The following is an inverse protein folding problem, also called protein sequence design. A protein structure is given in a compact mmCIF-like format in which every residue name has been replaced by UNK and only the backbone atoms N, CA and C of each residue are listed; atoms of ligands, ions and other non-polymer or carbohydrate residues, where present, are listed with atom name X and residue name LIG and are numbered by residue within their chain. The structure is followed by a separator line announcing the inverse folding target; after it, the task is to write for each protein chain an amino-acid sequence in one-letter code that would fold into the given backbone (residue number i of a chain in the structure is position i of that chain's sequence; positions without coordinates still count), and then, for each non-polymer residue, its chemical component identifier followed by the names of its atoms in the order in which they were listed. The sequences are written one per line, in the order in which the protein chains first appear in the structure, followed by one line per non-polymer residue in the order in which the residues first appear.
data_IF_939035818557
#
_entry.id   IF_939035818557
#
_cell.length_a   1.000
_cell.length_b   1.000
_cell.length_c   1.000
_cell.angle_alpha   90.00
_cell.angle_beta   90.00
_cell.angle_gamma   90.00
#
_symmetry.space_group_name_H-M   'P 1'
#
loop_
_entity.id
_entity.type
_entity.pdbx_description
1 polymer ?
#
# COMPACT_ATOMS: atom_id res chain seq x y z
N UNK A 1 48.93 16.26 21.79
CA UNK A 1 48.87 14.83 21.51
C UNK A 1 47.37 14.26 22.18
N UNK A 2 47.40 15.37 23.27
CA UNK A 2 45.25 14.68 23.67
C UNK A 2 44.49 14.35 22.75
N UNK A 3 44.10 15.27 21.65
CA UNK A 3 43.27 14.76 20.84
C UNK A 3 43.43 13.82 19.54
N UNK A 4 44.77 13.20 19.38
CA UNK A 4 45.27 12.21 18.46
C UNK A 4 44.27 11.29 19.13
N UNK A 5 44.88 10.78 20.48
CA UNK A 5 44.08 9.91 21.35
C UNK A 5 42.34 9.50 21.35
N UNK A 6 41.68 11.39 21.42
CA UNK A 6 40.55 11.04 21.72
C UNK A 6 39.84 10.56 19.94
N UNK A 7 40.22 10.90 19.24
CA UNK A 7 39.99 10.62 17.68
C UNK A 7 40.42 9.29 17.15
N UNK A 8 41.52 8.56 17.80
CA UNK A 8 41.51 7.36 17.53
C UNK A 8 40.67 6.68 18.28
N UNK A 9 40.02 6.63 19.46
CA UNK A 9 39.38 5.72 20.72
C UNK A 9 37.53 5.51 20.44
N UNK A 10 37.53 6.75 19.33
CA UNK A 10 35.94 6.70 18.86
C UNK A 10 35.70 5.70 17.36
N UNK A 11 36.85 5.82 16.59
CA UNK A 11 36.91 5.72 14.78
C UNK A 11 36.94 4.21 15.02
N UNK A 12 37.89 3.56 15.83
CA UNK A 12 38.20 1.85 15.91
C UNK A 12 36.66 1.47 16.31
N UNK A 13 35.75 1.39 17.01
CA UNK A 13 34.92 0.63 17.65
C UNK A 13 33.34 1.38 16.41
N UNK A 14 33.39 2.57 15.86
CA UNK A 14 32.78 2.44 15.16
C UNK A 14 33.19 2.19 13.49
N UNK A 15 34.30 2.17 13.46
CA UNK A 15 34.62 0.88 11.93
C UNK A 15 34.62 -0.69 12.40
N UNK A 16 34.79 -1.48 13.67
CA UNK A 16 34.53 -2.61 13.98
C UNK A 16 33.20 -2.69 13.86
N UNK A 17 31.81 -1.87 14.26
CA UNK A 17 30.70 -1.92 14.41
C UNK A 17 30.24 -2.11 13.08
N UNK A 18 30.80 -0.92 11.92
CA UNK A 18 30.55 -1.59 10.42
C UNK A 18 30.63 -2.38 9.56
N UNK A 19 31.95 -3.21 9.85
CA UNK A 19 32.85 -4.17 9.36
C UNK A 19 31.92 -5.16 9.87
N UNK A 20 31.50 -5.50 11.63
CA UNK A 20 30.79 -6.86 11.78
C UNK A 20 29.50 -6.56 11.18
N UNK A 21 28.23 -5.67 11.40
CA UNK A 21 27.44 -5.51 10.94
C UNK A 21 27.15 -6.07 9.35
N UNK A 22 28.19 -5.69 8.66
CA UNK A 22 28.55 -5.83 7.18
C UNK A 22 28.98 -7.87 7.04
N UNK A 23 29.84 -7.75 7.63
CA UNK A 23 30.10 -9.38 7.76
C UNK A 23 28.95 -10.14 8.06
N UNK A 24 28.27 -9.90 9.37
CA UNK A 24 26.48 -10.62 9.58
C UNK A 24 25.96 -10.97 8.20
N UNK A 25 25.33 -9.51 7.33
CA UNK A 25 24.89 -9.68 6.45
C UNK A 25 25.63 -10.27 5.13
N UNK A 26 26.88 -9.75 5.00
CA UNK A 26 27.57 -11.14 3.93
C UNK A 26 27.28 -12.74 4.36
N UNK A 27 27.23 -13.05 5.40
CA UNK A 27 27.44 -14.05 5.52
C UNK A 27 26.05 -14.74 6.02
N UNK A 28 24.80 -14.22 5.83
CA UNK A 28 23.80 -14.61 5.96
C UNK A 28 22.62 -13.30 5.22
N UNK A 29 22.67 -14.24 3.92
CA UNK A 29 22.37 -13.21 2.84
C UNK A 29 20.79 -13.58 3.00
N UNK A 30 20.00 -12.99 2.65
CA UNK A 30 18.48 -13.11 2.55
C UNK A 30 18.21 -14.39 2.07
N UNK A 31 17.36 -15.64 2.63
CA UNK A 31 16.88 -16.75 1.96
C UNK A 31 16.18 -16.63 0.62
N UNK A 32 16.32 -15.64 -0.23
CA UNK A 32 15.98 -15.52 -1.56
C UNK A 32 15.57 -17.04 -2.46
N UNK A 33 14.37 -17.86 -2.69
CA UNK A 33 14.19 -18.80 -3.08
C UNK A 33 14.96 -18.78 -4.96
N UNK A 34 15.65 -20.21 -4.95
CA UNK A 34 16.01 -20.14 -6.09
C UNK A 34 15.18 -20.02 -7.33
N UNK A 35 14.29 -20.09 -6.63
CA UNK A 35 12.78 -20.03 -7.84
C UNK A 35 12.01 -19.09 -7.84
N UNK A 36 12.50 -17.35 -7.61
CA UNK A 36 11.96 -16.60 -7.28
C UNK A 36 10.24 -16.64 -7.59
N UNK A 37 9.29 -16.43 -6.46
CA UNK A 37 7.50 -16.76 -7.04
C UNK A 37 7.76 -15.10 -7.41
N UNK A 38 7.14 -14.71 -8.51
CA UNK A 38 6.83 -13.93 -9.19
C UNK A 38 4.79 -13.25 -9.15
N UNK A 39 4.45 -12.53 -8.43
CA UNK A 39 3.57 -11.90 -8.12
C UNK A 39 3.09 -10.76 -8.88
N UNK A 40 2.04 -11.25 -9.72
CA UNK A 40 1.05 -10.25 -10.81
C UNK A 40 -0.32 -9.81 -10.23
N UNK A 41 -0.55 -8.83 -9.45
CA UNK A 41 -1.46 -8.54 -9.86
C UNK A 41 -2.00 -7.47 -10.74
N UNK A 42 -3.18 -8.02 -11.63
CA UNK A 42 -3.43 -7.10 -12.49
C UNK A 42 -5.17 -6.86 -12.06
N UNK A 43 -5.25 -5.89 -12.01
CA UNK A 43 -6.83 -5.09 -11.82
C UNK A 43 -7.64 -4.49 -12.94
N UNK A 44 -8.96 -4.82 -12.89
CA UNK A 44 -9.49 -3.90 -14.33
C UNK A 44 -10.43 -3.10 -13.25
N UNK A 45 -10.45 -1.87 -13.48
CA UNK A 45 -11.30 -0.45 -12.99
C UNK A 45 -12.69 -0.93 -13.46
N UNK A 46 -13.86 -1.03 -12.60
CA UNK A 46 -15.32 -1.22 -13.08
C UNK A 46 -15.20 -2.48 -14.03
N UNK A 47 -14.50 -3.78 -13.51
CA UNK A 47 -14.60 -5.06 -14.54
C UNK A 47 -15.89 -5.68 -13.21
N UNK A 48 -17.38 -5.32 -13.65
CA UNK A 48 -17.91 -6.27 -12.85
C UNK A 48 -17.68 -7.84 -13.15
N UNK A 49 -18.41 -8.70 -11.95
CA UNK A 49 -18.75 -10.24 -12.50
C UNK A 49 -19.36 -10.48 -13.62
N UNK A 50 -20.16 -10.17 -14.29
CA UNK A 50 -20.61 -10.87 -15.76
C UNK A 50 -20.28 -10.38 -16.57
N UNK A 51 -19.73 -9.12 -16.87
CA UNK A 51 -18.84 -8.50 -17.95
C UNK A 51 -18.30 -9.87 -18.51
N UNK A 52 -17.71 -10.96 -18.42
CA UNK A 52 -17.36 -12.29 -18.99
C UNK A 52 -17.81 -12.99 -19.99
N UNK A 53 -19.27 -13.16 -19.24
CA UNK A 53 -20.32 -13.72 -20.11
C UNK A 53 -21.38 -12.50 -21.59
N UNK A 54 -20.98 -11.54 -21.40
CA UNK A 54 -21.16 -10.59 -22.05
C UNK A 54 -20.74 -10.11 -23.39
N UNK A 55 -19.38 -10.32 -23.27
CA UNK A 55 -18.38 -10.02 -24.58
C UNK A 55 -17.35 -10.99 -24.46
N UNK A 56 -16.96 -11.28 -25.50
CA UNK A 56 -16.01 -12.46 -25.77
C UNK A 56 -14.74 -11.87 -25.57
N UNK A 57 -13.70 -12.85 -24.35
CA UNK A 57 -12.74 -12.34 -23.54
C UNK A 57 -11.70 -13.69 -23.61
N UNK A 58 -11.43 -13.93 -25.09
CA UNK A 58 -10.35 -15.59 -24.79
C UNK A 58 -9.20 -15.54 -23.72
N UNK A 59 -8.68 -14.28 -23.87
CA UNK A 59 -7.60 -14.76 -22.90
C UNK A 59 -8.05 -14.35 -21.53
N UNK A 60 -8.98 -14.23 -20.74
CA UNK A 60 -9.32 -13.93 -19.69
C UNK A 60 -9.82 -15.49 -19.36
N UNK A 61 -10.77 -16.24 -20.12
CA UNK A 61 -11.50 -17.53 -20.00
C UNK A 61 -10.49 -18.33 -20.94
N UNK A 62 -9.37 -18.62 -20.52
CA UNK A 62 -8.35 -19.01 -20.90
C UNK A 62 -7.52 -19.14 -19.45
N UNK A 63 -7.36 -18.03 -18.76
CA UNK A 63 -7.10 -17.71 -17.27
C UNK A 63 -8.26 -18.81 -16.93
N UNK A 64 -9.36 -18.49 -16.94
CA UNK A 64 -10.47 -18.78 -16.13
C UNK A 64 -10.30 -20.32 -15.97
N UNK A 65 -10.14 -21.19 -17.34
CA UNK A 65 -10.38 -22.24 -17.16
C UNK A 65 -8.74 -23.00 -17.12
N UNK A 66 -7.52 -22.77 -16.97
CA UNK A 66 -6.67 -23.29 -16.74
C UNK A 66 -5.95 -22.57 -15.40
N UNK A 67 -7.12 -21.97 -14.37
CA UNK A 67 -6.93 -21.17 -12.84
C UNK A 67 -7.73 -21.64 -12.03
N UNK A 68 -7.86 -20.74 -10.76
CA UNK A 68 -8.85 -20.69 -10.27
C UNK A 68 -9.80 -19.40 -10.49
N UNK A 69 -11.27 -19.34 -10.30
CA UNK A 69 -12.02 -18.67 -10.68
C UNK A 69 -13.13 -18.58 -9.50
N UNK A 70 -13.90 -18.07 -8.91
CA UNK A 70 -14.85 -17.48 -8.10
C UNK A 70 -16.22 -16.69 -8.64
N UNK A 71 -17.44 -17.08 -8.49
CA UNK A 71 -18.28 -16.53 -8.74
C UNK A 71 -18.62 -14.94 -9.14
N UNK A 72 -18.02 -14.25 -8.20
CA UNK A 72 -17.96 -12.93 -7.95
C UNK A 72 -16.68 -12.31 -6.87
N UNK A 73 -16.17 -11.34 -6.63
CA UNK A 73 -15.53 -10.43 -5.70
C UNK A 73 -16.74 -9.32 -5.43
N UNK A 74 -16.64 -9.50 -3.75
CA UNK A 74 -17.37 -8.15 -3.11
C UNK A 74 -16.16 -7.56 -2.63
N UNK A 75 -16.52 -6.19 -3.06
CA UNK A 75 -16.06 -5.21 -2.79
C UNK A 75 -16.21 -4.45 -1.32
N UNK A 76 -15.08 -3.66 -0.77
CA UNK A 76 -15.48 -2.93 0.35
C UNK A 76 -16.36 -1.73 0.02
N UNK A 77 -17.40 -1.26 0.91
CA UNK A 77 -17.91 -0.34 1.13
C UNK A 77 -17.51 1.29 1.29
N UNK A 78 -17.20 2.28 0.30
CA UNK A 78 -17.97 2.48 -0.73
C UNK A 78 -17.19 1.75 -1.85
N UNK A 79 -18.06 1.59 -3.24
CA UNK A 79 -17.21 1.28 -4.13
C UNK A 79 -17.00 1.74 -5.13
N UNK A 80 -15.82 2.79 -4.58
CA UNK A 80 -14.91 3.32 -5.04
C UNK A 80 -13.12 3.01 -5.96
N UNK A 81 -12.52 3.40 -6.96
CA UNK A 81 -11.54 2.75 -7.44
C UNK A 81 -10.28 3.54 -6.50
N UNK A 82 -10.23 4.39 -5.82
CA UNK A 82 -8.94 4.27 -4.78
C UNK A 82 -9.35 3.33 -3.33
N UNK A 83 -10.31 3.08 -2.66
CA UNK A 83 -10.68 2.57 -1.61
C UNK A 83 -10.39 1.08 -2.03
N UNK A 84 -11.09 0.53 -2.80
CA UNK A 84 -11.07 -0.99 -3.36
C UNK A 84 -9.96 -1.68 -3.63
N UNK A 85 -8.92 -0.76 -4.34
CA UNK A 85 -7.64 -1.19 -4.32
C UNK A 85 -6.61 -1.44 -3.60
N UNK A 86 -7.06 -0.43 -2.44
CA UNK A 86 -6.10 -0.42 -1.10
C UNK A 86 -6.70 -1.30 -0.27
N UNK A 87 -7.69 -1.94 -0.17
CA UNK A 87 -7.86 -2.86 0.76
C UNK A 87 -7.37 -4.09 0.24
N UNK A 88 -7.57 -4.42 -1.31
CA UNK A 88 -6.66 -5.57 -1.69
C UNK A 88 -5.31 -5.92 -1.14
N UNK A 89 -4.50 -4.70 -1.29
CA UNK A 89 -3.47 -4.86 -1.20
C UNK A 89 -2.92 -4.72 0.23
N UNK A 90 -3.56 -4.33 1.22
CA UNK A 90 -3.40 -4.07 2.55
C UNK A 90 -4.06 -4.88 3.58
N UNK A 91 -5.01 -5.77 3.07
CA UNK A 91 -6.26 -6.48 3.93
C UNK A 91 -7.30 -5.76 4.60
N UNK A 92 -7.36 -4.48 5.09
CA UNK A 92 -7.72 -3.88 5.42
C UNK A 92 -8.49 -2.95 5.03
N UNK A 93 -9.75 -2.44 6.21
CA UNK A 93 -11.33 -1.58 5.97
C UNK A 93 -10.96 -0.46 5.43
N UNK A 94 -11.50 0.02 4.60
CA UNK A 94 -11.48 1.56 4.60
C UNK A 94 -11.51 2.64 5.27
N UNK A 95 -11.97 2.16 6.71
CA UNK A 95 -12.04 3.08 7.40
C UNK A 95 -10.61 2.81 8.68
N UNK A 96 -9.87 1.62 8.68
CA UNK A 96 -8.66 1.13 8.68
C UNK A 96 -7.51 1.45 8.44
N UNK A 97 -7.71 1.72 6.83
CA UNK A 97 -6.47 2.22 6.26
C UNK A 97 -6.34 3.60 5.72
N UNK A 98 -7.75 4.57 6.07
CA UNK A 98 -7.77 5.70 5.76
C UNK A 98 -8.31 6.67 4.36
N UNK A 99 -8.31 5.08 3.38
CA UNK A 99 -8.55 5.68 2.49
C UNK A 99 -10.25 5.28 1.74
N UNK A 100 -11.25 6.28 2.32
CA UNK A 100 -12.86 6.42 2.19
C UNK A 100 -13.54 7.12 1.43
N UNK A 101 -12.58 7.40 0.05
CA UNK A 101 -13.38 8.60 -1.23
C UNK A 101 -12.03 8.24 -2.03
N UNK A 102 -12.50 8.79 -2.93
CA UNK A 102 -11.60 9.43 -4.31
C UNK A 102 -10.92 10.67 -4.06
N UNK A 103 -11.95 11.82 -3.38
CA UNK A 103 -12.11 12.96 -3.25
C UNK A 103 -12.41 13.13 -1.83
N UNK A 104 -11.21 13.95 -1.12
CA UNK A 104 -11.71 14.20 0.52
C UNK A 104 -11.46 16.07 0.24
N UNK A 105 -12.52 16.24 0.71
CA UNK A 105 -13.05 17.96 1.40
C UNK A 105 -11.54 18.41 2.52
N UNK A 106 -10.66 19.03 2.24
CA UNK A 106 -9.85 20.09 3.40
C UNK A 106 -10.74 21.07 3.85
N UNK A 107 -11.23 21.53 5.05
CA UNK A 107 -11.82 22.26 5.80
C UNK A 107 -11.32 23.24 6.13
N UNK A 108 -9.52 23.31 6.53
CA UNK A 108 -8.74 24.30 6.67
C UNK A 108 -7.98 25.24 5.52
N UNK A 109 -8.19 24.74 4.26
CA UNK A 109 -7.87 24.82 2.88
C UNK A 109 -8.89 25.05 2.18
N UNK A 110 -10.03 25.17 2.03
CA UNK A 110 -11.56 24.83 1.96
C UNK A 110 -10.98 24.17 0.25
N UNK A 111 -10.39 23.08 0.27
CA UNK A 111 -10.40 22.41 -1.16
C UNK A 111 -10.31 21.21 -1.26
N UNK A 112 -11.12 20.96 -1.97
CA UNK A 112 -11.42 19.36 -2.60
C UNK A 112 -9.92 19.31 -2.79
N UNK A 113 -9.49 17.80 -2.57
CA UNK A 113 -8.14 16.91 -2.59
C UNK A 113 -8.57 15.78 -3.71
N UNK A 114 -7.90 15.64 -4.67
CA UNK A 114 -8.30 14.55 -5.83
C UNK A 114 -7.04 13.83 -5.56
N UNK A 115 -7.63 12.17 -5.13
CA UNK A 115 -6.35 11.53 -4.68
C UNK A 115 -5.33 10.90 -6.37
N UNK A 116 -6.28 10.80 -7.34
CA UNK A 116 -5.81 10.44 -8.47
C UNK A 116 -4.50 11.62 -9.12
N UNK A 117 -4.76 12.43 -8.70
CA UNK A 117 -3.47 13.71 -9.15
C UNK A 117 -2.72 14.02 -8.47
N UNK A 118 -1.90 12.98 -7.46
CA UNK A 118 -1.04 12.90 -6.70
C UNK A 118 -1.00 14.28 -6.01
N UNK A 119 -2.07 14.79 -5.56
CA UNK A 119 -2.16 15.74 -4.64
C UNK A 119 -1.52 15.29 -3.26
N UNK A 120 -0.30 16.12 -2.71
CA UNK A 120 0.34 15.24 -1.54
C UNK A 120 -0.53 15.88 -0.12
N UNK A 121 -1.66 16.93 -0.70
CA UNK A 121 -2.50 16.76 0.50
C UNK A 121 -3.51 15.86 1.00
N UNK A 122 -3.85 15.30 -0.56
CA UNK A 122 -4.61 13.78 -0.31
C UNK A 122 -4.00 12.73 0.50
N UNK A 123 -2.54 12.81 0.49
CA UNK A 123 -2.05 11.27 0.64
C UNK A 123 -1.33 11.56 2.38
N UNK A 124 -1.04 13.06 2.58
CA UNK A 124 -1.07 13.33 3.78
C UNK A 124 -2.47 13.38 4.79
N UNK A 125 -3.41 13.77 4.29
CA UNK A 125 -4.57 13.44 5.24
C UNK A 125 -4.72 11.81 5.21
N UNK A 126 -4.45 10.85 4.30
CA UNK A 126 -5.10 9.78 4.51
C UNK A 126 -3.56 9.06 5.81
N UNK A 127 -2.45 9.83 5.41
CA UNK A 127 -1.21 8.84 5.98
C UNK A 127 -1.40 9.61 7.89
N UNK A 128 -1.83 10.86 8.10
CA UNK A 128 -2.62 10.98 9.48
C UNK A 128 -3.87 10.50 10.25
N UNK A 129 -3.99 9.31 9.26
CA UNK A 129 -5.17 8.15 9.60
C UNK A 129 -4.48 7.32 10.72
N UNK A 130 -3.43 7.52 11.54
CA UNK A 130 -3.13 6.64 12.78
C UNK A 130 -3.76 7.05 14.08
N UNK A 131 -4.76 7.06 14.14
CA UNK A 131 -5.54 7.62 15.16
C UNK A 131 -7.53 7.76 14.92
N UNK A 132 -7.92 7.11 15.47
CA UNK A 132 -9.65 6.66 15.99
C UNK A 132 -10.29 8.68 16.36
N UNK A 133 -9.39 9.21 15.57
CA UNK A 133 -9.59 10.45 16.17
C UNK A 133 -9.23 11.72 15.24
N UNK A 134 -9.80 11.16 14.33
CA UNK A 134 -10.11 12.04 13.02
C UNK A 134 -11.48 12.48 12.92
N UNK A 135 -11.72 13.66 13.24
CA UNK A 135 -13.47 14.19 13.10
C UNK A 135 -14.30 14.09 11.80
N UNK A 136 -13.22 14.08 10.87
CA UNK A 136 -14.13 13.99 9.35
C UNK A 136 -14.09 12.57 8.94
N UNK A 137 -13.50 11.33 9.16
CA UNK A 137 -13.61 9.82 8.85
C UNK A 137 -15.29 9.40 9.31
N UNK A 138 -15.39 10.32 11.09
CA UNK A 138 -16.68 9.76 11.33
C UNK A 138 -17.52 10.52 10.49
N UNK A 139 -17.52 11.67 10.51
CA UNK A 139 -18.24 12.56 9.52
C UNK A 139 -18.74 11.94 8.24
N UNK A 140 -17.98 11.15 7.56
CA UNK A 140 -18.21 10.77 6.18
C UNK A 140 -19.04 8.88 6.28
N UNK A 141 -18.68 8.89 7.67
CA UNK A 141 -19.37 7.37 7.88
C UNK A 141 -20.65 7.39 8.26
N UNK A 142 -20.82 8.30 9.39
CA UNK A 142 -22.28 8.46 9.61
C UNK A 142 -23.14 9.35 8.53
N UNK A 143 -23.37 9.38 7.18
CA UNK A 143 -23.59 10.39 6.07
C UNK A 143 -24.17 9.34 5.02
N UNK A 144 -23.25 8.10 5.22
CA UNK A 144 -23.40 7.22 3.81
C UNK A 144 -24.12 5.94 4.76
#
# INVERSE_FOLDING_TARGET
MALLHTTFTLTLPFLIFVTRNYLIFALNPPNLSKHPVVIIIVSFDGFRYDYMNKTRTPNLDRVKENGVSVPYMRNQFPTKSLPNPYSIVTGLYPESHGIVSNIVYDPFYRKELVGYMYDPGYWNFSMDVDSLTSPIVSLYIQNS
#
